data_IF_888588095452
#
_entry.id   IF_888588095452
#
_cell.length_a   1.000
_cell.length_b   1.000
_cell.length_c   1.000
_cell.angle_alpha   90.00
_cell.angle_beta   90.00
_cell.angle_gamma   90.00
#
_symmetry.space_group_name_H-M   'P 1'
#
loop_
_entity.id
_entity.type
_entity.pdbx_description
1 polymer ?
#
# COMPACT_ATOMS: atom_id res chain seq x y z
N UNK A 1 -9.20 21.78 -2.03
CA UNK A 1 -8.50 20.33 -2.21
C UNK A 1 -8.62 19.45 -1.73
N UNK A 2 -7.73 18.28 -2.64
CA UNK A 2 -7.96 16.85 -2.19
C UNK A 2 -7.15 16.67 -1.44
N UNK A 3 -7.66 15.47 -0.13
CA UNK A 3 -6.39 14.96 0.68
C UNK A 3 -6.85 13.76 0.14
N UNK A 4 -5.98 12.62 0.14
CA UNK A 4 -5.59 11.35 -0.29
C UNK A 4 -4.81 10.63 1.00
N UNK A 5 -5.90 9.44 1.80
CA UNK A 5 -4.83 9.25 2.81
C UNK A 5 -4.37 7.57 2.60
N UNK A 6 -3.50 6.86 2.72
CA UNK A 6 -3.16 5.47 2.75
C UNK A 6 -2.77 4.75 4.18
N UNK A 7 -3.72 3.49 4.39
CA UNK A 7 -3.21 2.99 5.59
C UNK A 7 -2.97 1.62 4.89
N UNK A 8 -2.50 0.69 5.88
CA UNK A 8 -1.74 -0.81 5.65
C UNK A 8 -2.75 -1.52 6.83
N UNK A 9 -2.19 -1.07 7.87
CA UNK A 9 -2.57 -2.44 9.24
C UNK A 9 -3.01 -1.65 10.09
N UNK A 10 -4.36 -2.91 10.63
CA UNK A 10 -5.44 -1.35 11.36
C UNK A 10 -5.10 -2.92 12.51
N UNK A 11 -5.04 -3.11 14.07
CA UNK A 11 -5.29 -3.91 14.63
C UNK A 11 -5.47 -3.92 16.19
N UNK A 12 -5.81 -4.61 16.69
CA UNK A 12 -5.48 -4.46 18.42
C UNK A 12 -4.36 -5.40 18.83
N UNK A 13 -3.71 -5.90 18.01
CA UNK A 13 -2.43 -6.85 18.02
C UNK A 13 -1.72 -5.80 18.20
N UNK A 14 -0.61 -5.65 19.04
CA UNK A 14 0.77 -5.07 19.04
C UNK A 14 1.70 -5.75 19.06
N UNK A 15 2.45 -5.70 17.66
CA UNK A 15 3.95 -6.08 17.83
C UNK A 15 5.00 -5.23 18.19
N UNK A 16 6.21 -5.64 18.80
CA UNK A 16 7.27 -5.04 19.88
C UNK A 16 8.30 -4.51 18.13
N UNK A 17 7.96 -4.96 16.96
CA UNK A 17 8.55 -4.74 15.74
C UNK A 17 8.44 -4.93 14.56
N UNK A 18 8.43 -4.26 13.28
CA UNK A 18 8.34 -4.65 11.97
C UNK A 18 7.10 -4.34 11.97
N UNK A 19 6.22 -4.33 12.40
CA UNK A 19 4.20 -4.17 11.89
C UNK A 19 4.34 -2.99 13.32
N UNK A 20 3.60 -2.05 12.39
CA UNK A 20 3.02 -1.41 13.05
C UNK A 20 1.67 -0.48 12.72
N UNK A 21 0.45 -1.75 13.84
CA UNK A 21 -1.32 -0.86 12.84
C UNK A 21 -1.18 -0.04 14.02
N UNK A 22 -1.92 0.76 13.22
CA UNK A 22 -2.91 1.57 13.67
C UNK A 22 -4.10 0.83 14.35
N UNK A 23 -4.59 1.56 15.36
CA UNK A 23 -5.58 0.61 16.39
C UNK A 23 -6.92 0.90 16.07
N UNK A 24 -8.34 0.50 15.96
CA UNK A 24 -9.50 0.79 15.70
C UNK A 24 -9.94 2.05 16.31
N UNK A 25 -9.54 2.37 17.50
CA UNK A 25 -10.21 3.41 18.21
C UNK A 25 -8.98 4.90 17.45
N UNK A 26 -8.01 4.57 17.04
CA UNK A 26 -7.60 5.81 16.34
C UNK A 26 -7.57 5.86 15.02
N UNK A 27 -7.88 4.87 14.18
CA UNK A 27 -8.79 5.00 13.10
C UNK A 27 -10.18 5.48 13.32
N UNK A 28 -11.24 5.48 13.93
CA UNK A 28 -12.21 5.70 14.29
C UNK A 28 -12.90 7.46 14.51
N UNK A 29 -11.25 8.30 15.65
CA UNK A 29 -11.33 9.04 15.96
C UNK A 29 -10.34 9.50 14.78
N UNK A 30 -9.89 9.62 13.87
CA UNK A 30 -9.25 9.73 12.40
C UNK A 30 -10.39 10.00 11.69
N UNK A 31 -11.23 9.03 11.34
CA UNK A 31 -12.13 9.16 10.39
C UNK A 31 -13.50 10.24 11.23
N UNK A 32 -13.99 10.67 12.62
CA UNK A 32 -14.06 11.70 12.69
C UNK A 32 -14.05 13.49 12.54
N UNK A 33 -12.77 13.24 12.95
CA UNK A 33 -11.86 14.43 12.58
C UNK A 33 -11.62 15.00 11.01
N UNK A 34 -11.47 13.94 10.35
CA UNK A 34 -11.24 13.78 8.55
C UNK A 34 -12.94 14.37 8.33
N UNK A 35 -14.08 13.79 8.56
CA UNK A 35 -15.20 14.24 8.37
C UNK A 35 -16.05 15.32 8.71
N UNK A 36 -15.12 15.80 10.31
CA UNK A 36 -15.91 17.37 10.13
C UNK A 36 -15.24 18.30 9.66
N UNK A 37 -13.88 18.01 8.76
CA UNK A 37 -13.52 18.93 8.17
C UNK A 37 -13.50 18.79 6.36
N UNK A 38 -13.66 17.73 5.86
CA UNK A 38 -13.33 17.63 4.30
C UNK A 38 -15.12 16.76 4.13
N UNK A 39 -15.40 16.69 2.76
CA UNK A 39 -16.49 16.21 2.22
C UNK A 39 -15.18 14.37 1.80
N UNK A 40 -15.85 13.60 2.60
CA UNK A 40 -15.33 12.08 2.24
C UNK A 40 -15.89 11.47 1.39
N UNK A 41 -15.01 11.18 0.34
CA UNK A 41 -15.23 10.96 -1.20
C UNK A 41 -14.75 9.34 -0.93
N UNK A 42 -15.99 8.78 -2.50
CA UNK A 42 -15.60 7.58 -2.65
C UNK A 42 -14.70 7.65 -4.06
N UNK A 43 -14.42 6.24 -4.69
CA UNK A 43 -13.29 6.28 -6.01
C UNK A 43 -14.80 6.58 -7.10
N UNK A 44 -15.36 6.63 -7.10
CA UNK A 44 -16.56 6.51 -8.07
C UNK A 44 -16.87 8.42 -8.07
N UNK A 45 -16.71 9.04 -6.83
CA UNK A 45 -16.66 10.83 -6.78
C UNK A 45 -15.04 10.92 -7.15
N UNK A 46 -14.23 10.75 -7.33
CA UNK A 46 -12.96 11.53 -7.68
C UNK A 46 -12.90 11.81 -8.80
N UNK A 47 -13.93 11.65 -9.94
CA UNK A 47 -13.92 12.68 -11.02
C UNK A 47 -14.46 13.96 -11.08
N UNK A 48 -15.48 13.61 -10.05
CA UNK A 48 -15.95 15.15 -9.93
C UNK A 48 -15.16 15.99 -8.83
N UNK A 49 -14.59 15.55 -7.63
CA UNK A 49 -13.89 15.85 -6.46
C UNK A 49 -12.37 17.13 -7.25
N UNK A 50 -11.75 16.23 -8.46
CA UNK A 50 -10.87 16.24 -8.76
C UNK A 50 -11.33 17.61 -9.26
N UNK A 51 -12.54 18.58 -10.16
CA UNK A 51 -12.73 19.01 -11.18
C UNK A 51 -13.50 20.26 -9.89
N UNK A 52 -13.52 19.93 -8.68
CA UNK A 52 -14.25 21.14 -7.88
C UNK A 52 -13.40 21.17 -6.76
N UNK A 53 -11.76 20.75 -6.46
CA UNK A 53 -10.64 20.97 -5.73
C UNK A 53 -10.29 22.61 -5.68
N UNK A 54 -11.23 23.73 -6.21
CA UNK A 54 -10.96 25.09 -6.01
C UNK A 54 -12.33 25.39 -5.28
N UNK A 55 -13.25 24.78 -4.65
CA UNK A 55 -14.33 25.34 -4.24
C UNK A 55 -15.12 24.42 -3.30
N UNK A 56 -14.16 23.38 -2.86
CA UNK A 56 -14.34 22.61 -1.73
C UNK A 56 -13.32 21.74 -1.54
N UNK A 57 -13.04 20.96 -0.20
CA UNK A 57 -12.20 20.14 0.40
C UNK A 57 -12.84 19.25 0.23
N UNK A 58 -12.16 17.92 -0.31
CA UNK A 58 -12.38 16.41 -0.23
C UNK A 58 -11.79 15.66 0.44
N UNK A 59 -11.80 14.45 1.05
CA UNK A 59 -10.60 13.58 1.55
C UNK A 59 -11.35 12.38 1.16
N UNK A 60 -10.28 11.39 0.28
CA UNK A 60 -10.00 10.16 0.16
C UNK A 60 -9.53 9.01 1.56
N UNK A 61 -9.85 7.91 1.80
CA UNK A 61 -9.55 7.21 3.12
C UNK A 61 -9.23 5.99 2.20
N UNK A 62 -7.71 5.30 1.52
CA UNK A 62 -7.34 4.48 1.08
C UNK A 62 -6.64 3.31 2.07
N UNK A 63 -6.91 2.06 1.69
CA UNK A 63 -6.14 0.64 2.74
C UNK A 63 -5.40 0.16 1.23
N UNK A 64 -4.33 0.05 1.39
CA UNK A 64 -3.60 -0.85 0.41
C UNK A 64 -3.21 -2.88 0.78
N UNK A 65 -3.42 -3.42 0.20
CA UNK A 65 -2.79 -5.01 0.53
C UNK A 65 -4.15 -5.70 0.16
N UNK A 66 -5.01 -5.37 0.86
CA UNK A 66 -6.46 -6.41 0.92
C UNK A 66 -6.33 -7.35 2.50
N UNK A 67 -5.61 -6.62 3.10
CA UNK A 67 -5.66 -7.79 4.24
C UNK A 67 -7.26 -7.52 5.16
N UNK A 68 -7.12 -8.88 5.72
CA UNK A 68 -8.24 -8.97 6.07
C UNK A 68 -8.77 -8.28 7.54
N UNK A 69 -8.06 -7.57 8.42
CA UNK A 69 -8.65 -6.57 9.41
C UNK A 69 -9.05 -5.48 8.67
N UNK A 70 -9.00 -5.21 7.36
CA UNK A 70 -8.88 -4.30 7.26
C UNK A 70 -11.26 -3.82 6.50
N UNK A 71 -11.27 -4.90 5.83
CA UNK A 71 -12.86 -5.44 6.13
C UNK A 71 -13.11 -5.55 7.78
N UNK A 72 -12.79 -6.85 8.05
CA UNK A 72 -13.43 -6.99 9.56
C UNK A 72 -13.57 -5.55 10.69
N UNK A 73 -12.55 -4.36 10.55
CA UNK A 73 -12.19 -3.18 11.14
C UNK A 73 -12.70 -2.42 10.63
N UNK A 74 -11.40 -1.92 9.41
CA UNK A 74 -11.82 -0.64 8.92
C UNK A 74 -12.86 -0.55 8.15
N UNK A 75 -13.54 -1.27 7.60
CA UNK A 75 -14.84 -0.98 6.74
C UNK A 75 -15.93 -1.40 7.78
N UNK A 76 -15.92 -1.88 9.00
CA UNK A 76 -17.09 -1.76 9.59
C UNK A 76 -17.35 -0.36 10.38
N UNK A 77 -15.97 0.12 10.56
CA UNK A 77 -16.39 1.67 11.40
C UNK A 77 -16.43 2.70 10.36
N UNK A 78 -16.16 2.36 9.12
CA UNK A 78 -16.43 3.14 8.18
C UNK A 78 -17.90 3.25 7.58
N UNK A 79 -18.66 1.72 8.06
CA UNK A 79 -20.44 1.50 7.89
C UNK A 79 -20.75 2.18 8.89
N UNK A 80 -20.39 2.13 10.27
CA UNK A 80 -20.56 3.18 11.60
C UNK A 80 -21.10 4.12 11.10
N UNK A 81 -19.91 4.89 10.80
CA UNK A 81 -19.57 6.71 10.10
C UNK A 81 -20.46 6.95 8.92
N UNK A 82 -21.14 5.95 8.31
CA UNK A 82 -21.37 5.68 6.78
C UNK A 82 -20.86 6.67 5.68
N UNK A 83 -19.66 6.64 5.94
CA UNK A 83 -18.17 7.33 4.87
C UNK A 83 -17.99 6.02 4.23
N UNK A 84 -17.78 6.50 2.96
CA UNK A 84 -16.50 5.38 2.05
C UNK A 84 -15.28 5.07 1.94
N UNK A 85 -14.70 4.17 1.70
CA UNK A 85 -13.21 4.20 2.00
C UNK A 85 -12.71 3.17 0.69
N UNK A 86 -11.28 2.64 0.52
CA UNK A 86 -11.31 2.65 -0.66
C UNK A 86 -10.35 1.18 -0.14
N UNK A 87 -10.23 0.36 -0.80
CA UNK A 87 -9.52 -0.65 -0.75
C UNK A 87 -8.40 -1.18 -2.23
N UNK A 88 -7.31 -1.36 -2.29
CA UNK A 88 -6.30 -1.51 -3.38
C UNK A 88 -6.15 -3.10 -3.08
N UNK A 89 -6.01 -4.07 -4.11
CA UNK A 89 -6.05 -5.32 -3.94
C UNK A 89 -4.87 -5.91 -4.45
N UNK A 90 -4.10 -6.88 -3.81
CA UNK A 90 -3.59 -7.69 -4.48
C UNK A 90 -4.22 -8.98 -5.43
N UNK A 91 -3.12 -9.62 -6.24
CA UNK A 91 -4.10 -10.57 -6.65
C UNK A 91 -3.57 -12.04 -6.46
N UNK A 92 -1.90 -12.18 -6.68
CA UNK A 92 -1.23 -13.37 -6.13
C UNK A 92 -1.63 -14.30 -4.99
N UNK A 93 -1.82 -14.15 -4.04
CA UNK A 93 -2.15 -14.61 -2.95
C UNK A 93 -3.63 -15.60 -3.01
N UNK A 94 -4.85 -15.37 -3.76
CA UNK A 94 -5.63 -15.98 -4.33
C UNK A 94 -5.53 -16.93 -5.13
N UNK A 95 -4.06 -16.92 -6.14
CA UNK A 95 -4.23 -17.87 -7.41
C UNK A 95 -3.22 -19.12 -6.06
N UNK A 96 -2.25 -18.57 -5.76
CA UNK A 96 -0.91 -19.30 -5.02
C UNK A 96 -1.48 -20.13 -3.58
N UNK A 97 -2.93 -19.23 -2.59
CA UNK A 97 -3.05 -19.43 -1.29
C UNK A 97 -2.09 -19.17 -0.60
N UNK A 98 -1.08 -18.31 -0.85
CA UNK A 98 0.28 -18.28 0.22
C UNK A 98 -0.05 -16.46 0.09
N UNK A 99 1.41 -16.48 1.34
CA UNK A 99 1.32 -14.71 1.47
C UNK A 99 2.25 -14.03 0.31
N UNK A 100 1.87 -13.29 0.26
CA UNK A 100 2.67 -12.35 -0.57
C UNK A 100 4.47 -11.85 -0.07
N UNK A 101 5.73 -11.89 -0.66
CA UNK A 101 6.92 -11.84 -0.14
C UNK A 101 6.92 -10.58 0.29
N UNK A 102 6.15 -9.66 0.24
CA UNK A 102 6.53 -8.14 0.85
C UNK A 102 5.58 -8.34 2.62
N UNK A 103 4.44 -9.07 2.64
CA UNK A 103 3.96 -9.63 3.70
C UNK A 103 4.74 -10.31 4.26
N UNK A 104 5.23 -11.72 4.04
CA UNK A 104 6.08 -12.98 4.62
C UNK A 104 7.47 -12.10 5.38
N UNK A 105 8.18 -10.95 4.45
CA UNK A 105 9.24 -10.16 5.13
C UNK A 105 8.61 -9.11 6.64
N UNK A 106 7.38 -8.80 6.29
CA UNK A 106 7.11 -8.13 7.60
C UNK A 106 6.69 -8.72 8.67
N UNK A 107 6.23 -9.87 8.45
CA UNK A 107 6.02 -10.78 9.87
C UNK A 107 7.68 -11.40 10.32
N UNK A 108 8.35 -11.88 8.92
CA UNK A 108 10.25 -11.97 9.16
C UNK A 108 10.44 -10.58 10.36
N UNK A 109 10.62 -9.33 10.14
CA UNK A 109 10.60 -8.48 10.66
C UNK A 109 10.19 -8.33 12.67
N UNK A 110 8.91 -8.81 12.80
CA UNK A 110 8.26 -9.06 13.46
C UNK A 110 9.08 -9.62 14.86
N UNK A 111 9.98 -10.68 14.59
CA UNK A 111 10.89 -11.50 15.34
C UNK A 111 12.48 -11.58 15.15
N UNK A 112 12.66 -11.00 14.50
CA UNK A 112 13.55 -10.68 13.20
C UNK A 112 14.38 -9.13 13.44
N UNK A 113 15.66 -8.97 14.18
CA UNK A 113 15.78 -7.43 14.15
C UNK A 113 16.92 -6.85 12.45
N UNK A 114 16.97 -5.77 12.39
CA UNK A 114 17.88 -5.67 11.26
C UNK A 114 18.85 -6.46 11.08
N UNK A 115 19.41 -6.36 12.01
CA UNK A 115 21.19 -7.06 12.01
C UNK A 115 20.78 -8.62 11.81
N UNK A 116 20.12 -9.02 12.57
CA UNK A 116 19.99 -10.64 12.27
C UNK A 116 19.53 -11.20 10.50
N UNK A 117 18.37 -9.88 10.29
CA UNK A 117 18.21 -10.29 8.78
C UNK A 117 19.32 -9.67 7.77
N UNK A 118 20.44 -9.16 8.21
CA UNK A 118 21.33 -8.63 7.58
C UNK A 118 22.60 -9.76 7.18
N UNK A 119 22.50 -10.33 8.73
CA UNK A 119 23.70 -11.21 8.73
C UNK A 119 23.27 -12.58 8.51
N UNK A 120 22.23 -12.85 7.95
CA UNK A 120 21.71 -14.02 6.82
C UNK A 120 21.77 -13.57 5.61
N UNK A 121 21.29 -12.75 5.09
CA UNK A 121 21.23 -12.09 3.92
C UNK A 121 22.84 -12.14 3.29
N UNK A 122 23.61 -11.65 4.40
CA UNK A 122 25.31 -11.77 3.84
C UNK A 122 25.80 -13.12 3.93
N UNK A 123 24.98 -14.12 3.90
CA UNK A 123 25.78 -15.58 3.74
C UNK A 123 25.57 -15.75 2.32
N UNK A 124 24.77 -15.29 1.48
CA UNK A 124 24.21 -15.74 0.21
C UNK A 124 25.06 -15.03 -0.73
N UNK A 125 25.63 -16.00 -1.32
CA UNK A 125 26.68 -15.58 -2.47
C UNK A 125 26.27 -14.56 -3.26
N UNK A 126 27.04 -12.93 -3.66
CA UNK A 126 27.00 -12.13 -4.23
C UNK A 126 25.69 -11.27 -3.55
N UNK A 127 25.54 -11.18 -2.51
CA UNK A 127 24.55 -9.87 -1.74
C UNK A 127 25.69 -9.09 -1.08
N UNK A 128 26.38 -9.46 -0.26
CA UNK A 128 27.24 -8.37 0.13
C UNK A 128 28.21 -7.44 -0.86
N UNK A 129 28.46 -7.59 -2.10
CA UNK A 129 28.96 -7.09 -2.91
C UNK A 129 27.88 -5.91 -3.26
N UNK A 130 26.57 -6.59 -3.14
CA UNK A 130 25.65 -5.22 -3.91
C UNK A 130 25.11 -4.54 -2.65
N UNK A 131 25.60 -4.90 -0.90
CA UNK A 131 25.42 -4.51 -0.43
C UNK A 131 26.70 -3.14 -0.23
N UNK A 132 27.68 -3.10 -0.46
CA UNK A 132 29.00 -2.27 -1.10
C UNK A 132 28.62 -1.10 -1.42
N UNK A 133 27.86 -1.93 -2.74
CA UNK A 133 27.67 -0.31 -3.81
C UNK A 133 26.35 0.61 -3.67
N UNK A 134 25.85 0.37 -2.56
CA UNK A 134 24.24 1.19 -2.12
C UNK A 134 24.32 2.53 -1.87
N UNK A 135 24.22 3.36 -2.67
CA UNK A 135 23.70 4.56 -2.45
C UNK A 135 22.93 4.84 -1.37
N UNK A 136 23.42 5.61 -0.69
CA UNK A 136 23.12 6.13 1.10
C UNK A 136 21.68 6.97 0.53
N UNK A 137 21.87 7.89 0.01
CA UNK A 137 21.02 9.07 -0.85
C UNK A 137 19.35 8.61 -0.81
N UNK A 138 19.87 7.56 -1.80
CA UNK A 138 18.52 6.97 -2.47
C UNK A 138 17.75 5.72 -1.22
N UNK A 139 18.33 5.40 -0.20
CA UNK A 139 17.83 4.62 0.44
C UNK A 139 17.16 5.59 1.85
N UNK A 140 18.08 6.29 2.14
CA UNK A 140 17.11 7.83 3.29
C UNK A 140 16.14 7.99 2.88
N UNK A 141 16.10 8.87 1.74
CA UNK A 141 14.70 9.15 0.89
C UNK A 141 13.55 8.45 0.60
N UNK A 142 14.10 7.12 0.36
CA UNK A 142 12.64 6.05 0.62
C UNK A 142 12.09 5.11 1.47
N UNK A 143 13.08 5.23 2.34
CA UNK A 143 12.28 4.49 3.77
C UNK A 143 13.08 5.35 5.27
N UNK A 144 12.68 6.35 5.24
CA UNK A 144 12.48 7.52 6.20
C UNK A 144 12.62 7.09 7.01
N UNK A 145 11.76 6.19 7.90
CA UNK A 145 11.11 5.83 9.22
C UNK A 145 11.99 4.78 9.76
N UNK A 146 12.44 3.82 8.83
CA UNK A 146 13.61 3.03 9.02
C UNK A 146 14.93 3.05 10.08
N UNK A 147 15.00 2.18 10.66
CA UNK A 147 17.24 2.12 10.86
C UNK A 147 17.52 2.15 9.25
N UNK A 148 18.79 2.64 9.39
CA UNK A 148 19.52 2.56 7.92
C UNK A 148 19.83 1.46 7.86
N UNK A 149 20.12 0.19 8.74
CA UNK A 149 20.49 -1.12 8.15
C UNK A 149 19.14 -1.95 7.79
N UNK A 150 17.98 -1.73 8.30
CA UNK A 150 16.67 -2.22 7.88
C UNK A 150 16.28 -1.40 6.82
N UNK A 151 16.63 -0.41 6.71
CA UNK A 151 16.50 0.86 4.98
C UNK A 151 17.76 -0.20 3.78
N UNK A 152 18.95 -0.17 4.15
CA UNK A 152 19.37 -0.83 3.02
C UNK A 152 18.94 -2.34 2.87
N UNK A 153 17.99 -3.35 4.01
CA UNK A 153 18.07 -4.69 3.69
C UNK A 153 16.54 -4.31 2.81
N UNK A 154 15.83 -3.39 3.03
CA UNK A 154 14.50 -3.40 2.53
C UNK A 154 14.91 -3.27 0.98
N UNK A 155 15.87 -2.01 0.51
CA UNK A 155 16.55 -1.28 -0.36
C UNK A 155 17.12 -2.85 -1.51
N UNK A 156 17.94 -3.38 -0.58
CA UNK A 156 18.73 -4.84 -1.71
C UNK A 156 17.45 -5.60 -1.85
N UNK A 157 16.45 -6.16 -1.17
CA UNK A 157 15.18 -6.92 -1.71
C UNK A 157 14.27 -6.77 -2.55
N UNK A 158 13.68 -5.58 -2.10
CA UNK A 158 12.77 -4.50 -3.23
C UNK A 158 13.55 -3.85 -4.29
N UNK A 159 14.71 -3.76 -5.04
CA UNK A 159 15.29 -2.78 -5.98
C UNK A 159 16.72 -3.40 -6.55
N UNK A 160 17.64 -4.19 -5.94
CA UNK A 160 18.84 -5.23 -6.27
C UNK A 160 18.97 -6.51 -6.28
N UNK A 161 18.59 -7.03 -5.88
CA UNK A 161 17.97 -8.78 -6.01
C UNK A 161 17.02 -8.79 -7.27
N UNK A 162 17.39 -9.61 -7.95
CA UNK A 162 16.45 -10.36 -8.76
C UNK A 162 15.60 -10.72 -8.40
N UNK A 163 14.15 -10.88 -8.62
CA UNK A 163 13.10 -10.84 -7.84
C UNK A 163 12.54 -12.36 -7.59
N UNK A 164 12.96 -13.09 -8.25
CA UNK A 164 13.38 -15.12 -7.78
C UNK A 164 14.21 -15.45 -6.85
N UNK A 165 14.72 -14.39 -7.03
CA UNK A 165 16.24 -14.48 -5.44
C UNK A 165 15.36 -13.94 -4.36
N UNK A 166 14.96 -12.92 -4.50
CA UNK A 166 14.51 -11.96 -3.35
C UNK A 166 13.21 -13.05 -2.68
N UNK A 167 12.47 -13.47 -3.48
CA UNK A 167 11.26 -14.03 -3.08
C UNK A 167 11.82 -15.60 -2.35
N UNK A 168 12.97 -16.22 -3.24
CA UNK A 168 13.54 -17.74 -2.71
C UNK A 168 14.17 -17.48 -1.46
N UNK A 169 15.05 -16.45 -0.95
CA UNK A 169 15.44 -15.83 0.15
C UNK A 169 14.30 -15.58 0.88
N UNK A 170 13.25 -14.48 0.75
CA UNK A 170 12.35 -14.64 1.99
C UNK A 170 11.12 -15.84 2.29
N UNK A 171 11.03 -16.32 1.30
CA UNK A 171 10.44 -17.52 1.28
C UNK A 171 10.81 -18.72 2.46
N UNK A 172 12.25 -18.88 2.39
CA UNK A 172 13.17 -20.07 2.88
C UNK A 172 13.24 -18.97 4.45
N UNK A 173 13.75 -17.67 4.67
CA UNK A 173 13.19 -17.51 5.92
C UNK A 173 12.47 -17.67 6.76
N UNK A 174 10.87 -17.15 6.12
CA UNK A 174 9.37 -17.66 6.58
C UNK A 174 9.26 -18.95 7.19
N UNK A 175 9.64 -19.57 6.05
CA UNK A 175 9.51 -21.02 6.15
C UNK A 175 10.51 -21.51 7.59
N UNK A 176 11.35 -21.01 7.72
CA UNK A 176 12.59 -21.36 8.72
C UNK A 176 11.94 -21.00 10.16
N UNK A 177 11.33 -19.56 10.09
CA UNK A 177 10.32 -19.06 11.31
C UNK A 177 9.25 -19.83 11.47
N UNK A 178 8.38 -19.60 10.71
CA UNK A 178 7.06 -20.29 11.11
C UNK A 178 6.44 -20.88 10.73
N UNK A 179 6.91 -21.93 9.88
CA UNK A 179 6.77 -22.94 9.65
C UNK A 179 5.42 -23.00 8.11
N UNK A 180 4.70 -23.97 8.37
CA UNK A 180 3.02 -23.41 7.98
C UNK A 180 2.46 -23.22 8.77
N UNK A 181 2.33 -22.10 9.90
CA UNK A 181 1.73 -21.85 10.55
C UNK A 181 0.72 -20.51 10.27
N UNK A 182 1.06 -20.11 9.31
CA UNK A 182 0.12 -18.66 8.87
C UNK A 182 -0.23 -18.72 7.49
N UNK A 183 -1.47 -19.01 7.52
CA UNK A 183 -1.98 -19.01 6.09
C UNK A 183 -2.90 -18.05 5.44
N UNK A 184 -2.77 -18.11 3.84
CA UNK A 184 -3.44 -16.82 3.59
C UNK A 184 -5.00 -16.01 4.02
N UNK A 185 -5.76 -16.95 3.99
CA UNK A 185 -6.86 -16.94 4.63
C UNK A 185 -7.28 -16.28 5.81
N UNK A 186 -5.78 -16.38 6.39
CA UNK A 186 -5.94 -15.83 8.00
C UNK A 186 -5.41 -14.38 7.53
N UNK A 187 -4.83 -14.07 6.54
CA UNK A 187 -4.12 -12.84 6.31
C UNK A 187 -4.34 -12.15 5.42
N UNK A 188 -5.62 -12.23 4.46
CA UNK A 188 -6.37 -11.67 3.73
C UNK A 188 -7.97 -11.90 3.50
N UNK A 189 -8.50 -10.74 2.91
CA UNK A 189 -9.61 -10.44 2.97
C UNK A 189 -10.29 -11.82 2.00
N UNK A 190 -10.93 -12.30 2.32
CA UNK A 190 -11.94 -13.38 1.47
C UNK A 190 -12.25 -13.26 -0.08
N UNK A 191 -13.04 -13.78 -1.11
CA UNK A 191 -13.55 -13.50 -2.62
C UNK A 191 -14.37 -12.98 -2.03
N UNK A 192 -15.48 -13.43 -1.16
CA UNK A 192 -16.31 -12.66 -0.94
C UNK A 192 -17.25 -11.36 -0.38
N UNK A 193 -15.91 -10.94 0.72
CA UNK A 193 -15.25 -9.70 0.73
C UNK A 193 -15.08 -8.56 -0.33
N UNK A 194 -14.20 -9.21 -0.82
CA UNK A 194 -13.95 -8.06 -2.73
C UNK A 194 -14.99 -7.92 -3.26
N UNK A 195 -15.88 -9.02 -3.49
CA UNK A 195 -17.08 -9.18 -4.10
C UNK A 195 -18.25 -8.01 -3.68
N UNK A 196 -18.16 -8.09 -1.97
CA UNK A 196 -19.29 -6.89 -1.13
C UNK A 196 -19.00 -5.19 -1.63
N UNK A 197 -17.65 -5.55 -1.26
CA UNK A 197 -16.81 -4.37 -1.33
C UNK A 197 -17.06 -3.52 -2.93
N UNK A 198 -17.14 -4.86 -3.60
CA UNK A 198 -16.81 -3.97 -4.99
C UNK A 198 -17.91 -3.79 -5.49
N UNK A 199 -19.14 -4.67 -4.94
CA UNK A 199 -20.73 -3.44 -5.25
C UNK A 199 -20.87 -2.53 -4.68
N UNK A 200 -19.97 -2.23 -3.77
CA UNK A 200 -20.11 -0.73 -3.05
C UNK A 200 -18.75 0.70 -4.07
N UNK A 201 -18.32 0.14 -4.69
CA UNK A 201 -17.29 0.46 -5.97
C UNK A 201 -16.27 0.49 -4.88
N UNK A 202 -15.50 0.22 -4.31
CA UNK A 202 -14.70 0.51 -3.26
C UNK A 202 -13.68 -0.37 -3.93
N UNK A 203 -13.32 -1.15 -4.42
CA UNK A 203 -12.06 -1.69 -5.11
C UNK A 203 -11.57 -1.55 -6.31
N UNK A 204 -10.00 -1.13 -5.92
CA UNK A 204 -9.25 -1.08 -6.96
C UNK A 204 -8.10 -1.85 -6.72
N UNK A 205 -7.18 -1.71 -7.99
CA UNK A 205 -5.79 -2.64 -8.28
C UNK A 205 -4.66 -2.05 -7.34
N UNK A 206 -4.14 -3.20 -6.97
CA UNK A 206 -2.36 -3.03 -6.31
C UNK A 206 -1.46 -3.86 -6.89
N UNK A 207 -1.84 -4.54 -7.81
CA UNK A 207 -0.57 -5.57 -8.75
C UNK A 207 -0.60 -6.90 -8.40
N UNK A 208 -0.39 -7.58 -8.62
CA UNK A 208 -0.41 -8.90 -8.70
C UNK A 208 0.00 -9.26 -7.78
N UNK A 209 2.08 -9.46 -7.57
CA UNK A 209 2.55 -9.76 -6.33
C UNK A 209 3.34 -8.52 -5.49
N UNK A 210 2.78 -7.41 -5.61
CA UNK A 210 2.88 -6.20 -5.24
C UNK A 210 4.54 -5.68 -5.41
N UNK A 211 5.03 -6.14 -6.60
CA UNK A 211 6.24 -5.64 -7.54
C UNK A 211 6.47 -3.77 -7.86
N UNK A 212 7.45 -3.57 -7.42
CA UNK A 212 7.75 -2.09 -8.21
C UNK A 212 7.41 -2.24 -9.65
N UNK A 213 6.66 -1.55 -10.08
CA UNK A 213 6.28 -1.43 -11.47
C UNK A 213 7.10 -0.29 -12.21
N UNK A 214 8.61 -0.16 -11.71
CA UNK A 214 10.11 0.25 -12.42
C UNK A 214 10.45 -0.53 -12.91
N UNK A 215 10.22 -2.13 -13.26
CA UNK A 215 10.47 -3.28 -14.14
C UNK A 215 9.91 -3.26 -14.98
N UNK A 216 10.27 -4.01 -16.35
CA UNK A 216 10.11 -3.42 -17.74
C UNK A 216 9.39 -5.26 -17.76
N UNK A 217 8.55 -5.32 -16.79
CA UNK A 217 7.31 -6.52 -16.39
C UNK A 217 6.56 -5.91 -15.75
N UNK A 218 5.46 -5.31 -16.98
CA UNK A 218 3.95 -4.68 -16.58
C UNK A 218 3.12 -6.39 -16.71
N UNK A 219 3.23 -7.41 -16.73
CA UNK A 219 2.17 -8.58 -16.57
C UNK A 219 1.56 -8.47 -15.35
N UNK A 220 2.51 -8.32 -14.38
CA UNK A 220 2.15 -7.64 -13.08
C UNK A 220 0.62 -7.18 -12.73
N UNK A 221 0.51 -6.14 -13.23
CA UNK A 221 -0.50 -5.19 -13.66
C UNK A 221 -1.99 -5.32 -14.15
N UNK A 222 -0.84 -6.37 -15.42
CA UNK A 222 -2.56 -6.97 -15.83
C UNK A 222 -3.27 -7.80 -15.29
N UNK A 223 -2.48 -9.23 -14.87
CA UNK A 223 -2.71 -10.07 -14.23
C UNK A 223 -4.01 -9.69 -12.83
N UNK A 224 -3.76 -8.42 -11.96
CA UNK A 224 -4.27 -8.29 -11.12
C UNK A 224 -5.59 -7.63 -11.84
N UNK A 225 -5.45 -6.68 -12.56
CA UNK A 225 -6.38 -6.19 -12.94
C UNK A 225 -7.40 -6.91 -13.86
N UNK A 226 -7.32 -8.28 -14.25
CA UNK A 226 -7.99 -9.43 -14.66
C UNK A 226 -8.62 -10.19 -13.72
N UNK A 227 -7.91 -10.12 -12.95
CA UNK A 227 -8.38 -10.77 -11.59
C UNK A 227 -9.37 -10.48 -11.04
N UNK A 228 -9.43 -9.18 -10.88
CA UNK A 228 -10.19 -8.39 -9.80
C UNK A 228 -11.63 -8.34 -10.79
N UNK A 229 -11.38 -7.71 -12.24
CA UNK A 229 -12.49 -7.34 -13.54
C UNK A 229 -13.52 -8.78 -13.36
N UNK A 230 -12.89 -10.04 -12.94
CA UNK A 230 -13.60 -11.41 -12.85
C UNK A 230 -14.53 -11.16 -11.76
N UNK A 231 -14.22 -10.46 -10.22
CA UNK A 231 -14.67 -10.04 -9.23
C UNK A 231 -15.86 -9.27 -8.79
N UNK A 232 -15.49 -8.05 -9.91
CA UNK A 232 -15.98 -7.17 -9.92
C UNK A 232 -17.25 -6.83 -10.67
N UNK A 233 -18.47 -6.27 -10.59
CA UNK A 233 -19.18 -5.49 -11.53
C UNK A 233 -19.15 -4.50 -12.94
N UNK A 234 -18.02 -4.10 -12.26
CA UNK A 234 -17.82 -2.58 -13.18
C UNK A 234 -16.13 -2.72 -13.66
N UNK A 235 -15.71 -2.65 -14.20
CA UNK A 235 -14.32 -2.60 -14.78
C UNK A 235 -13.39 -1.22 -13.85
N UNK A 236 -12.47 -2.36 -13.23
CA UNK A 236 -11.51 -1.13 -12.48
C UNK A 236 -10.36 -0.45 -13.80
N UNK A 237 -10.85 0.59 -12.46
CA UNK A 237 -10.21 1.94 -13.04
C UNK A 237 -9.25 2.63 -12.27
N UNK A 238 -9.06 2.39 -11.08
CA UNK A 238 -8.24 2.80 -9.60
C UNK A 238 -7.47 2.02 -9.62
N UNK A 239 -6.25 2.61 -9.57
CA UNK A 239 -4.64 1.30 -9.21
C UNK A 239 -3.74 1.96 -8.35
N UNK A 240 -3.47 1.68 -7.83
CA UNK A 240 -2.56 2.09 -6.18
C UNK A 240 -1.43 1.23 -6.61
N UNK A 241 -0.28 2.32 -7.05
CA UNK A 241 1.41 1.30 -7.46
C UNK A 241 1.93 1.07 -6.03
N UNK A 242 2.18 -0.22 -6.32
CA UNK A 242 2.97 -0.87 -5.26
C UNK A 242 4.63 0.02 -4.60
N UNK A 243 4.51 0.31 -3.43
CA UNK A 243 5.61 1.33 -3.09
C UNK A 243 5.73 2.77 -3.23
N UNK A 244 4.72 2.95 -4.25
CA UNK A 244 3.90 4.45 -5.07
C UNK A 244 5.12 5.16 -5.03
N UNK A 245 6.82 5.47 -4.55
CA UNK A 245 7.70 6.39 -4.69
C UNK A 245 7.78 6.27 -6.57
N UNK A 246 8.59 8.04 -6.29
CA UNK A 246 8.92 8.01 -8.29
C UNK A 246 10.15 6.89 -8.25
N UNK A 247 10.88 6.30 -7.79
CA UNK A 247 11.85 5.24 -8.16
C UNK A 247 11.20 4.25 -8.71
N UNK A 248 9.88 3.59 -7.63
CA UNK A 248 8.65 2.48 -8.13
C UNK A 248 7.90 2.70 -9.36
N UNK A 249 8.01 3.71 -10.36
CA UNK A 249 6.97 3.93 -10.81
C UNK A 249 7.53 4.29 -11.84
N UNK A 250 7.42 3.69 -13.43
CA UNK A 250 8.42 3.91 -14.53
C UNK A 250 7.00 4.81 -15.55
N UNK A 251 7.70 5.85 -16.34
CA UNK A 251 6.92 6.35 -17.47
C UNK A 251 5.73 5.25 -18.28
N UNK A 252 6.95 3.86 -18.62
CA UNK A 252 6.11 3.07 -19.15
C UNK A 252 5.10 2.35 -18.49
N UNK A 253 5.19 2.50 -17.07
CA UNK A 253 4.40 1.37 -16.12
C UNK A 253 2.70 1.98 -16.35
N UNK A 254 2.89 3.79 -16.43
CA UNK A 254 2.08 4.37 -16.56
C UNK A 254 1.39 4.56 -17.71
N UNK A 255 1.57 3.99 -18.84
CA UNK A 255 1.48 4.10 -20.71
C UNK A 255 0.43 2.57 -20.47
N UNK A 256 1.72 2.00 -19.89
CA UNK A 256 0.57 0.24 -20.18
C UNK A 256 -0.32 0.51 -18.58
N UNK A 257 -0.41 0.64 -17.70
CA UNK A 257 -1.78 1.07 -17.06
C UNK A 257 -3.29 1.51 -17.30
N UNK A 258 -2.56 3.04 -18.72
CA UNK A 258 -3.52 3.87 -18.73
C UNK A 258 -4.21 2.83 -20.12
N UNK A 259 -3.33 1.73 -20.70
CA UNK A 259 -4.36 1.14 -21.65
C UNK A 259 -4.76 -0.47 -21.16
N UNK A 260 -4.36 -0.76 -20.11
CA UNK A 260 -5.10 -1.32 -19.44
C UNK A 260 -6.56 -0.76 -18.56
N UNK A 261 -6.96 0.22 -19.01
CA UNK A 261 -8.16 1.11 -19.22
C UNK A 261 -7.82 1.59 -17.28
N UNK A 262 -7.02 1.31 -16.55
CA UNK A 262 -6.53 2.67 -15.39
C UNK A 262 -6.91 3.95 -16.02
N UNK A 263 -7.35 4.85 -15.47
CA UNK A 263 -8.24 6.14 -15.17
C UNK A 263 -7.65 7.18 -14.48
N UNK A 264 -7.27 6.36 -12.78
CA UNK A 264 -6.59 7.57 -11.91
C UNK A 264 -5.80 6.18 -10.92
N UNK A 265 -4.90 6.90 -10.84
CA UNK A 265 -3.40 5.83 -10.47
C UNK A 265 -3.04 6.76 -9.38
N UNK A 266 -2.44 6.15 -7.78
CA UNK A 266 -2.69 6.81 -6.92
C UNK A 266 -0.73 6.66 -6.49
N UNK A 267 0.02 7.57 -6.51
CA UNK A 267 1.40 7.46 -5.34
C UNK A 267 1.82 7.69 -4.08
N UNK A 268 2.88 7.82 -3.87
CA UNK A 268 2.84 7.27 -2.08
C UNK A 268 3.76 9.52 -2.76
N UNK A 269 3.82 9.73 -3.31
CA UNK A 269 4.14 11.45 -2.77
C UNK A 269 3.15 12.18 -1.93
N UNK A 270 3.88 12.85 -1.26
CA UNK A 270 3.18 13.41 0.02
C UNK A 270 3.34 14.89 0.18
N UNK A 271 2.22 15.15 -0.90
CA UNK A 271 1.65 16.27 -0.99
C UNK A 271 0.00 16.14 -1.21
N UNK A 272 -0.60 17.69 -1.03
CA UNK A 272 -1.92 18.01 -1.52
C UNK A 272 -1.91 18.03 -3.03
N UNK A 273 -3.20 17.33 -3.53
CA UNK A 273 -3.69 17.51 -4.87
C UNK A 273 -4.93 18.69 -4.94
N UNK A 274 -4.37 19.17 -5.72
CA UNK A 274 -4.88 21.09 -5.76
C UNK A 274 -5.11 21.36 -7.71
N UNK A 275 -4.63 22.19 -8.15
CA UNK A 275 -4.77 22.47 -9.47
C UNK A 275 -4.03 21.74 -10.16
N UNK A 276 -4.32 21.13 -11.57
CA UNK A 276 -3.29 20.20 -12.72
C UNK A 276 -3.29 19.13 -11.80
N UNK A 277 -4.06 18.26 -10.98
CA UNK A 277 -3.60 17.32 -11.02
C UNK A 277 -3.56 16.10 -11.90
N UNK A 278 -2.29 15.44 -11.35
CA UNK A 278 -1.92 13.97 -12.48
C UNK A 278 -2.57 13.05 -12.21
N UNK A 279 -3.49 13.07 -13.04
CA UNK A 279 -4.42 11.55 -12.90
C UNK A 279 -3.96 9.85 -12.19
N UNK A 280 -2.70 10.11 -12.96
CA UNK A 280 -1.79 8.53 -12.78
C UNK A 280 -0.95 8.56 -11.69
N UNK A 281 -0.73 9.81 -11.14
CA UNK A 281 0.30 10.19 -9.79
C UNK A 281 -0.53 10.99 -9.06
N UNK A 282 -2.26 10.60 -8.61
CA UNK A 282 -2.25 11.30 -7.51
C UNK A 282 -1.58 10.89 -5.97
N UNK A 283 -1.61 12.14 -5.19
CA UNK A 283 -0.46 12.26 -4.44
C UNK A 283 -1.29 11.52 -3.59
N UNK A 284 -0.09 10.71 -2.45
CA UNK A 284 -1.23 9.98 -0.87
C UNK A 284 -0.25 10.56 0.23
N UNK A 285 -0.84 11.00 1.50
CA UNK A 285 -0.03 11.17 2.85
C UNK A 285 -0.56 9.38 3.07
N UNK A 286 0.91 8.66 3.72
CA UNK A 286 1.17 7.80 4.93
C UNK A 286 0.36 8.28 6.06
N UNK A 287 -0.57 7.33 6.69
CA UNK A 287 -1.36 7.60 7.96
C UNK A 287 -0.34 8.18 8.81
N UNK A 288 0.96 7.74 9.05
CA UNK A 288 2.37 8.49 10.06
C UNK A 288 1.97 9.46 10.07
N UNK A 289 2.13 10.40 8.58
CA UNK A 289 2.09 11.80 8.07
C UNK A 289 0.92 12.69 8.88
N UNK A 290 -0.20 12.29 9.28
CA UNK A 290 -1.38 12.92 10.38
C UNK A 290 -0.39 13.33 11.55
N UNK A 291 0.12 13.01 12.02
CA UNK A 291 1.06 13.38 13.13
C UNK A 291 2.19 14.24 13.02
N UNK A 292 2.93 13.34 12.17
CA UNK A 292 4.42 14.23 11.60
C UNK A 292 4.51 15.34 10.42
N UNK A 293 3.71 15.64 9.74
CA UNK A 293 3.82 16.50 8.67
C UNK A 293 2.80 17.47 8.81
N UNK A 294 3.67 18.70 9.41
CA UNK A 294 3.10 19.92 10.19
C UNK A 294 1.97 20.44 8.95
N UNK A 295 2.50 20.38 7.57
CA UNK A 295 1.59 21.34 6.69
C UNK A 295 0.09 20.30 6.73
N UNK A 296 -0.09 18.92 6.49
CA UNK A 296 -1.30 18.21 6.96
C UNK A 296 -1.92 18.14 8.02
N UNK A 297 -0.92 18.38 9.11
CA UNK A 297 -1.86 18.63 10.44
C UNK A 297 -2.41 20.03 10.29
N UNK A 298 -1.56 21.32 10.41
CA UNK A 298 -2.29 22.53 10.05
C UNK A 298 -3.30 22.52 8.86
N UNK A 299 -3.90 22.11 7.96
CA UNK A 299 -4.48 21.80 7.37
C UNK A 299 -6.07 21.15 8.19
N UNK A 300 -5.75 19.81 8.69
CA UNK A 300 -6.77 19.46 9.59
C UNK A 300 -7.26 20.14 10.50
N UNK A 301 -6.28 20.89 10.82
CA UNK A 301 -6.44 21.35 12.22
C UNK A 301 -7.34 23.26 12.18
N UNK A 302 -7.11 23.17 10.97
CA UNK A 302 -7.54 24.72 10.61
C UNK A 302 -9.03 25.15 10.32
N UNK A 303 -9.64 23.85 10.60
CA UNK A 303 -11.56 24.03 10.67
C UNK A 303 -12.07 24.04 12.41
N UNK A 304 -11.19 23.98 13.37
CA UNK A 304 -11.61 24.16 14.94
C UNK A 304 -11.24 25.26 15.02
#
# INVERSE_FOLDING_TARGET
MLIVINHHYISNKEFEKGIYPITPKFFEDEVKKLSSRFKIISLAEIKEAIKNVEHADYCLITFDDGLKEQYEIAFKIAQKHKIPIAFFVNSKQYEDNELLTVHKFQLIRTVKNSKEILDYLSQINGVNDKLKNINLKDIILQYRYDDLEMAKVKYLINFLLPKDMADYIINKMFKEIFGNTIKATDYYMSIDNIQELAILGYIGAHGHSHNPVSTNDYTDIKKNIDFLNKLTPKRIEHFSYPYGSSSAISSEAIIYAKKMGIQYAYSMNRDINEKNINLMKINRFDVNDLSKNEKLKNIIERGE
#
